data_IF_238519009646
#
_entry.id   IF_238519009646
#
_cell.length_a   1.000
_cell.length_b   1.000
_cell.length_c   1.000
_cell.angle_alpha   90.00
_cell.angle_beta   90.00
_cell.angle_gamma   90.00
#
_symmetry.space_group_name_H-M   'P 1'
#
loop_
_entity.id
_entity.type
_entity.pdbx_description
1 polymer ?
#
# COMPACT_ATOMS: atom_id res chain seq x y z
N UNK A 1 47.79 -9.30 -16.29
CA UNK A 1 47.04 -8.52 -15.64
C UNK A 1 46.69 -9.38 -14.35
N UNK A 2 47.13 -8.58 -12.97
CA UNK A 2 47.11 -9.25 -11.59
C UNK A 2 46.01 -10.05 -11.08
N UNK A 3 45.57 -11.01 -11.28
CA UNK A 3 44.43 -11.57 -10.64
C UNK A 3 43.96 -11.04 -9.34
N UNK A 4 45.01 -10.12 -8.29
CA UNK A 4 44.84 -9.74 -7.15
C UNK A 4 43.92 -8.14 -6.72
N UNK A 5 44.28 -7.78 -8.47
CA UNK A 5 43.94 -6.62 -8.49
C UNK A 5 42.12 -6.92 -9.09
N UNK A 6 41.42 -7.64 -9.60
CA UNK A 6 40.71 -8.26 -10.20
C UNK A 6 39.30 -8.63 -9.19
N UNK A 7 39.99 -9.07 -8.14
CA UNK A 7 39.25 -9.97 -6.91
C UNK A 7 39.13 -8.86 -6.11
N UNK A 8 40.03 -7.68 -5.86
CA UNK A 8 39.66 -6.11 -4.64
C UNK A 8 38.86 -5.27 -5.48
N UNK A 9 38.66 -5.44 -6.81
CA UNK A 9 37.29 -4.34 -7.94
C UNK A 9 36.47 -5.22 -7.66
N UNK A 10 36.19 -6.22 -8.09
CA UNK A 10 34.76 -7.23 -7.61
C UNK A 10 34.04 -7.16 -6.30
N UNK A 11 35.17 -7.00 -5.54
CA UNK A 11 34.75 -7.20 -3.92
C UNK A 11 34.33 -6.17 -3.71
N UNK A 12 34.53 -4.85 -3.96
CA UNK A 12 34.37 -3.01 -3.86
C UNK A 12 32.78 -3.17 -4.58
N UNK A 13 32.93 -3.80 -5.45
CA UNK A 13 31.19 -3.63 -6.49
C UNK A 13 30.75 -4.08 -5.89
N UNK A 14 30.44 -5.83 -4.96
CA UNK A 14 29.42 -6.11 -4.28
C UNK A 14 29.17 -5.46 -2.95
N UNK A 15 30.40 -4.88 -2.77
CA UNK A 15 29.49 -3.77 -1.28
C UNK A 15 28.65 -2.48 -1.63
N UNK A 16 28.64 -2.19 -2.58
CA UNK A 16 27.47 -1.23 -2.70
C UNK A 16 26.56 -1.39 -3.71
N UNK A 17 26.01 -2.49 -3.30
CA UNK A 17 24.89 -3.21 -3.75
C UNK A 17 23.99 -3.39 -2.53
N UNK A 18 24.47 -2.61 -1.25
CA UNK A 18 24.21 -2.56 -0.10
C UNK A 18 22.44 -1.55 -0.25
N UNK A 19 21.66 -2.50 -0.95
CA UNK A 19 20.64 -1.47 -1.39
C UNK A 19 19.74 -0.56 -0.55
N UNK A 20 19.69 0.70 -0.02
CA UNK A 20 18.04 1.57 0.85
C UNK A 20 17.29 0.58 0.85
N UNK A 21 17.38 0.04 1.88
CA UNK A 21 16.13 -0.91 2.37
C UNK A 21 15.05 -0.13 3.34
N UNK A 22 13.83 -0.19 3.23
CA UNK A 22 12.94 0.12 4.07
C UNK A 22 13.07 -1.28 5.17
N UNK A 23 12.36 0.08 6.23
CA UNK A 23 12.13 -1.15 7.58
C UNK A 23 10.67 -1.26 7.87
N UNK A 24 10.26 -2.41 7.71
CA UNK A 24 8.19 -2.58 7.60
C UNK A 24 8.31 -3.57 9.10
N UNK A 25 7.22 -2.87 9.79
CA UNK A 25 6.71 -3.41 10.58
C UNK A 25 4.91 -3.95 10.69
N UNK A 26 4.58 -4.88 10.98
CA UNK A 26 2.91 -5.35 10.69
C UNK A 26 2.58 -5.69 11.97
N UNK A 27 1.10 -4.67 12.79
CA UNK A 27 0.69 -5.42 13.61
C UNK A 27 -0.53 -5.81 12.89
N UNK A 28 -0.77 -7.11 13.69
CA UNK A 28 -2.43 -7.39 13.41
C UNK A 28 -3.42 -7.90 14.37
N UNK A 29 -4.38 -7.55 14.09
CA UNK A 29 -5.41 -8.33 15.55
C UNK A 29 -6.79 -8.75 14.85
N UNK A 30 -6.95 -9.80 15.30
CA UNK A 30 -8.33 -10.54 15.30
C UNK A 30 -9.10 -10.74 16.37
N UNK A 31 -10.48 -9.78 16.32
CA UNK A 31 -11.37 -10.02 17.42
C UNK A 31 -11.58 -11.51 18.18
N UNK A 32 -11.33 -11.87 17.14
CA UNK A 32 -11.91 -13.86 17.05
C UNK A 32 -10.84 -14.73 16.38
N UNK A 33 -10.78 -16.12 16.50
CA UNK A 33 -9.90 -16.61 16.24
C UNK A 33 -10.57 -17.48 14.77
N UNK A 34 -11.82 -17.62 14.61
CA UNK A 34 -12.45 -18.16 13.44
C UNK A 34 -11.69 -17.58 12.48
N UNK A 35 -11.56 -18.66 11.05
CA UNK A 35 -11.02 -18.57 10.06
C UNK A 35 -11.74 -18.01 8.92
N UNK A 36 -11.53 -16.92 8.47
CA UNK A 36 -12.20 -16.13 7.16
C UNK A 36 -12.58 -17.45 6.04
N UNK A 37 -13.61 -17.83 6.10
CA UNK A 37 -14.06 -18.40 4.93
C UNK A 37 -14.50 -17.94 3.59
N UNK A 38 -14.04 -17.68 2.73
CA UNK A 38 -14.58 -17.34 1.15
C UNK A 38 -14.72 -18.24 0.58
N UNK A 39 -16.18 -18.53 -0.16
CA UNK A 39 -16.61 -19.64 -0.55
C UNK A 39 -16.54 -19.77 -2.10
N UNK A 40 -16.75 -20.73 -2.97
CA UNK A 40 -16.28 -20.31 -4.07
C UNK A 40 -17.01 -19.20 -4.64
N UNK A 41 -17.02 -18.67 -5.72
CA UNK A 41 -17.27 -17.15 -6.38
C UNK A 41 -17.59 -16.47 -5.63
N UNK A 42 -17.34 -15.84 -4.15
CA UNK A 42 -17.15 -15.12 -3.63
C UNK A 42 -16.08 -14.00 -3.55
N UNK A 43 -15.89 -12.89 -3.36
CA UNK A 43 -14.73 -11.49 -4.17
C UNK A 43 -14.84 -10.92 -2.16
N UNK A 44 -13.75 -10.83 -2.35
CA UNK A 44 -13.20 -9.27 -1.82
C UNK A 44 -12.94 -8.38 -2.59
N UNK A 45 -12.93 -6.96 -1.97
CA UNK A 45 -12.97 -5.60 -2.22
C UNK A 45 -12.35 -4.54 -2.01
N UNK A 46 -11.01 -4.03 -1.84
CA UNK A 46 -10.36 -3.25 -1.29
C UNK A 46 -10.25 -1.66 -1.67
N UNK A 47 -11.35 -0.62 -0.73
CA UNK A 47 -11.63 0.29 -0.95
C UNK A 47 -10.22 1.00 0.24
N UNK A 48 -10.19 2.33 -0.61
CA UNK A 48 -9.31 3.45 0.02
C UNK A 48 -9.82 4.36 0.61
N UNK A 49 -9.86 5.16 1.84
CA UNK A 49 -10.59 6.10 2.34
C UNK A 49 -10.25 7.55 1.14
N UNK A 50 -11.74 8.26 1.22
CA UNK A 50 -12.26 9.28 0.23
C UNK A 50 -12.95 9.93 1.02
N UNK A 51 -12.67 11.27 0.93
CA UNK A 51 -13.33 12.50 1.32
C UNK A 51 -13.51 14.14 0.31
N UNK A 52 -14.66 14.65 0.57
CA UNK A 52 -14.98 15.41 -0.92
C UNK A 52 -14.41 15.81 -1.93
N UNK A 53 -14.30 14.19 -2.51
CA UNK A 53 -14.24 14.09 -4.33
C UNK A 53 -12.95 14.15 -4.03
N UNK A 54 -11.77 13.51 -2.96
CA UNK A 54 -10.63 13.36 -3.24
C UNK A 54 -10.25 11.63 -2.34
N UNK A 55 -9.61 11.05 -3.25
CA UNK A 55 -8.70 9.75 -2.17
C UNK A 55 -7.98 11.17 -1.35
N UNK A 56 -7.82 10.20 -0.04
CA UNK A 56 -7.09 10.48 1.22
C UNK A 56 -6.00 9.36 1.10
N UNK A 57 -6.71 8.09 1.03
CA UNK A 57 -5.73 6.76 0.76
C UNK A 57 -4.92 7.03 -1.06
N UNK A 58 -3.85 6.66 -1.17
CA UNK A 58 -3.31 6.81 -2.60
C UNK A 58 -3.63 5.29 -3.33
N UNK A 59 -4.22 5.57 -4.59
CA UNK A 59 -5.14 5.33 -5.29
C UNK A 59 -4.18 3.85 -6.13
N UNK A 60 -2.58 4.32 -5.94
CA UNK A 60 -1.90 3.29 -6.58
C UNK A 60 -1.87 2.48 -5.23
N UNK A 61 -1.30 2.64 -4.06
CA UNK A 61 -1.22 2.02 -2.91
C UNK A 61 -2.58 0.74 -2.88
N UNK A 62 -3.94 1.59 -3.60
CA UNK A 62 -4.98 0.41 -3.11
C UNK A 62 -4.65 -0.93 -4.40
N UNK A 63 -4.63 -0.32 -5.23
CA UNK A 63 -4.57 -1.17 -6.35
C UNK A 63 -3.44 -2.19 -6.16
N UNK A 64 -2.12 -1.90 -5.31
CA UNK A 64 -0.68 -2.61 -5.10
C UNK A 64 -1.13 -3.36 -4.27
N UNK A 65 -2.30 -3.24 -3.31
CA UNK A 65 -2.64 -3.91 -1.76
C UNK A 65 -3.51 -5.32 -2.38
N UNK A 66 -4.61 -4.61 -3.42
CA UNK A 66 -5.51 -5.68 -4.27
C UNK A 66 -5.04 -6.68 -5.20
N UNK A 67 -3.88 -6.42 -5.77
CA UNK A 67 -2.98 -6.93 -7.13
C UNK A 67 -2.04 -8.37 -5.81
N UNK A 68 -1.70 -7.63 -4.68
CA UNK A 68 -0.92 -8.40 -3.81
C UNK A 68 -1.71 -9.66 -3.32
N UNK A 69 -3.45 -9.33 -2.66
CA UNK A 69 -3.87 -10.33 -2.11
C UNK A 69 -4.30 -11.25 -3.09
N UNK A 70 -4.04 -11.08 -4.62
CA UNK A 70 -4.60 -12.17 -5.62
C UNK A 70 -3.96 -13.42 -5.64
N UNK A 71 -4.93 -14.72 -5.85
CA UNK A 71 -4.30 -15.90 -5.61
C UNK A 71 -5.53 -16.88 -6.20
N UNK A 72 -5.10 -18.38 -5.56
CA UNK A 72 -6.11 -19.45 -6.84
C UNK A 72 -7.38 -19.19 -5.72
N UNK A 73 -7.27 -18.68 -4.43
CA UNK A 73 -8.02 -18.66 -3.55
C UNK A 73 -8.98 -17.31 -2.96
N UNK A 74 -8.60 -16.57 -3.39
CA UNK A 74 -8.58 -14.86 -3.43
C UNK A 74 -9.28 -14.24 -4.73
N UNK A 75 -10.62 -13.77 -5.18
CA UNK A 75 -10.93 -13.28 -5.95
C UNK A 75 -10.89 -11.75 -5.41
N UNK A 76 -10.20 -10.74 -6.31
CA UNK A 76 -10.14 -9.45 -5.44
C UNK A 76 -11.16 -8.78 -6.93
N UNK A 77 -12.29 -8.25 -6.42
CA UNK A 77 -12.78 -6.99 -7.60
C UNK A 77 -11.94 -5.80 -7.55
N UNK A 78 -11.88 -4.96 -8.39
CA UNK A 78 -11.03 -3.52 -8.73
C UNK A 78 -11.64 -2.85 -8.10
N UNK A 79 -11.41 -2.03 -7.25
CA UNK A 79 -11.99 -0.58 -6.62
C UNK A 79 -13.11 -0.11 -7.94
N UNK A 80 -12.55 0.47 -8.93
CA UNK A 80 -13.09 1.58 -9.97
C UNK A 80 -14.65 0.59 -9.88
N UNK A 81 -14.50 -0.78 -10.39
CA UNK A 81 -15.86 -1.93 -10.91
C UNK A 81 -16.99 -1.67 -10.02
N UNK A 82 -16.63 -1.86 -8.79
CA UNK A 82 -17.26 -1.74 -7.21
C UNK A 82 -17.83 -0.56 -7.24
N UNK A 83 -16.90 0.49 -7.17
CA UNK A 83 -17.76 2.06 -7.13
C UNK A 83 -18.35 2.21 -8.42
N UNK A 84 -18.54 2.20 -9.24
CA UNK A 84 -19.33 2.22 -10.50
C UNK A 84 -20.31 1.20 -10.57
N UNK A 85 -20.01 -0.11 -10.06
CA UNK A 85 -21.71 -0.87 -9.41
C UNK A 85 -22.54 0.25 -8.68
N UNK A 86 -22.03 0.07 -7.72
CA UNK A 86 -22.41 0.85 -6.25
C UNK A 86 -22.73 2.23 -5.98
N UNK A 87 -23.08 2.94 -7.34
CA UNK A 87 -23.20 4.40 -7.48
C UNK A 87 -24.86 4.55 -6.80
N UNK A 88 -24.78 5.38 -6.23
CA UNK A 88 -24.39 6.90 -5.53
C UNK A 88 -23.61 6.78 -4.34
N UNK A 89 -23.67 5.54 -3.66
CA UNK A 89 -23.71 5.07 -1.95
C UNK A 89 -22.50 5.27 -1.71
N UNK A 90 -21.44 4.89 -2.40
CA UNK A 90 -19.55 5.30 -2.61
C UNK A 90 -19.21 6.22 -2.46
N UNK A 91 -19.60 7.20 -3.24
CA UNK A 91 -19.36 8.13 -3.65
C UNK A 91 -18.20 9.31 -2.18
N UNK A 92 -17.21 9.54 -2.30
CA UNK A 92 -16.46 10.60 -1.36
C UNK A 92 -17.46 10.92 -0.08
N UNK A 93 -18.53 11.38 -0.14
CA UNK A 93 -19.86 12.03 0.19
C UNK A 93 -20.30 11.29 0.94
N UNK A 94 -20.51 9.83 0.47
CA UNK A 94 -21.73 9.18 0.86
C UNK A 94 -20.96 7.68 1.45
N UNK A 95 -19.78 7.87 0.73
CA UNK A 95 -18.97 6.59 1.59
C UNK A 95 -19.06 6.39 2.89
N UNK A 96 -19.05 5.10 3.78
CA UNK A 96 -19.08 4.37 4.80
C UNK A 96 -17.58 4.98 5.51
N UNK A 97 -17.51 5.65 6.20
CA UNK A 97 -15.97 5.76 7.27
C UNK A 97 -16.06 5.16 8.08
N UNK A 98 -16.08 4.13 8.29
CA UNK A 98 -16.66 2.79 9.73
C UNK A 98 -17.67 2.36 9.68
N UNK A 99 -17.75 1.05 10.31
CA UNK A 99 -18.98 0.36 10.26
C UNK A 99 -20.46 0.48 10.38
N UNK A 100 -20.46 1.73 11.79
CA UNK A 100 -21.66 2.22 11.88
C UNK A 100 -22.24 2.37 10.59
N UNK A 101 -21.71 3.20 9.63
CA UNK A 101 -22.09 3.40 8.69
C UNK A 101 -22.19 2.99 7.79
N UNK A 102 -21.47 2.13 7.86
CA UNK A 102 -21.98 0.81 6.67
C UNK A 102 -22.79 -0.24 7.05
N UNK A 103 -23.43 -0.19 8.22
CA UNK A 103 -24.68 -0.75 8.87
C UNK A 103 -25.79 -0.08 8.22
N UNK A 104 -26.12 1.12 8.38
CA UNK A 104 -26.76 2.01 8.17
C UNK A 104 -27.20 1.90 6.66
N UNK A 105 -26.18 2.00 5.89
CA UNK A 105 -25.52 1.79 4.28
C UNK A 105 -26.70 0.62 3.75
N UNK A 106 -26.02 -0.67 4.02
CA UNK A 106 -26.70 -2.06 4.23
C UNK A 106 -28.39 -2.34 5.08
N UNK A 107 -28.97 -1.13 5.53
CA UNK A 107 -30.30 -1.29 5.72
C UNK A 107 -31.11 -0.92 4.02
N UNK A 108 -30.61 -0.46 3.45
CA UNK A 108 -31.45 -0.09 2.30
C UNK A 108 -31.25 -1.22 1.13
N UNK A 109 -32.49 -1.87 0.93
CA UNK A 109 -32.18 -3.53 -0.09
C UNK A 109 -31.52 -2.97 -1.36
N UNK A 110 -31.66 -1.95 -2.03
CA UNK A 110 -30.60 -1.43 -3.35
C UNK A 110 -29.61 -2.04 -3.24
N UNK A 111 -28.54 -1.39 -2.13
CA UNK A 111 -26.88 -1.85 -1.47
C UNK A 111 -27.26 -2.96 -1.55
N UNK A 112 -28.00 -3.43 -0.60
CA UNK A 112 -27.89 -5.14 -0.42
C UNK A 112 -27.66 -5.51 -1.81
N UNK A 113 -28.96 -5.61 -2.74
CA UNK A 113 -28.89 -6.24 -4.17
C UNK A 113 -28.02 -6.41 -4.97
N UNK A 114 -26.97 -5.03 -5.27
CA UNK A 114 -26.03 -4.54 -5.74
C UNK A 114 -24.81 -4.98 -5.27
N UNK A 115 -24.79 -5.33 -3.68
CA UNK A 115 -23.50 -5.98 -3.52
C UNK A 115 -23.41 -7.57 -3.53
N UNK A 116 -24.54 -8.20 -3.74
CA UNK A 116 -24.80 -9.68 -3.54
C UNK A 116 -24.57 -9.79 -5.43
N UNK A 117 -25.14 -8.63 -5.98
CA UNK A 117 -24.80 -9.12 -7.61
C UNK A 117 -23.36 -9.40 -8.21
N UNK A 118 -22.69 -8.47 -7.17
CA UNK A 118 -21.12 -8.41 -7.55
C UNK A 118 -20.53 -9.20 -6.61
N UNK A 119 -21.23 -10.11 -5.90
CA UNK A 119 -20.53 -11.59 -5.19
C UNK A 119 -19.47 -10.98 -4.07
N UNK A 120 -19.69 -9.64 -3.75
CA UNK A 120 -18.58 -9.41 -2.51
C UNK A 120 -19.28 -9.77 -1.17
N UNK A 121 -18.57 -10.62 -0.76
CA UNK A 121 -18.46 -10.85 1.01
C UNK A 121 -17.93 -10.05 1.68
N UNK A 122 -16.21 -9.85 1.52
CA UNK A 122 -15.59 -8.75 2.38
C UNK A 122 -15.17 -7.63 1.66
N UNK A 123 -15.20 -6.67 2.72
CA UNK A 123 -14.71 -5.32 1.94
C UNK A 123 -13.76 -4.86 2.74
N UNK A 124 -12.45 -5.07 2.72
CA UNK A 124 -11.12 -4.07 3.35
C UNK A 124 -11.45 -2.45 3.10
N UNK A 125 -10.74 -2.14 4.34
CA UNK A 125 -11.02 -0.31 4.16
C UNK A 125 -9.20 -0.35 4.38
N UNK A 126 -8.92 0.77 3.39
CA UNK A 126 -7.78 0.86 3.34
C UNK A 126 -7.62 2.38 4.17
N UNK A 127 -6.99 2.99 5.30
CA UNK A 127 -6.88 4.20 5.59
C UNK A 127 -5.70 4.46 5.86
N UNK A 128 -4.59 5.38 5.30
CA UNK A 128 -3.15 6.01 5.43
C UNK A 128 -2.57 6.90 4.60
N UNK A 129 -1.58 7.02 4.76
CA UNK A 129 -0.70 8.04 3.82
C UNK A 129 0.34 7.57 3.90
N UNK A 130 1.52 8.10 2.91
CA UNK A 130 3.05 8.09 2.55
C UNK A 130 3.30 9.77 2.75
N UNK A 131 4.24 9.73 3.73
CA UNK A 131 4.79 11.33 4.31
C UNK A 131 6.35 11.43 4.29
N UNK A 132 7.04 12.76 3.74
CA UNK A 132 8.32 12.64 3.54
C UNK A 132 8.64 13.57 5.24
N UNK A 133 9.10 12.99 6.08
CA UNK A 133 8.64 13.62 7.93
C UNK A 133 9.88 14.58 7.73
N UNK A 134 11.08 14.31 7.53
CA UNK A 134 12.39 15.08 7.16
C UNK A 134 13.34 15.22 5.83
N UNK A 135 14.29 16.32 5.57
CA UNK A 135 15.03 16.54 4.87
C UNK A 135 16.06 17.48 5.04
N UNK A 136 16.98 17.17 4.26
CA UNK A 136 18.50 17.72 4.98
C UNK A 136 19.39 17.87 3.33
N UNK A 137 20.26 18.53 3.86
CA UNK A 137 21.31 18.87 2.52
C UNK A 137 21.09 19.38 1.88
N UNK A 138 21.75 20.01 0.81
CA UNK A 138 21.19 20.82 -0.77
C UNK A 138 22.20 20.06 -2.16
N UNK A 139 21.90 20.55 -3.18
CA UNK A 139 22.74 20.22 -4.26
C UNK A 139 22.32 21.86 -5.53
N UNK A 140 23.44 22.22 -5.56
CA UNK A 140 23.66 23.17 -6.30
C UNK A 140 24.31 22.56 -7.88
N UNK A 141 23.55 22.86 -9.20
CA UNK A 141 24.03 22.42 -10.59
C UNK A 141 24.12 24.05 -11.46
N UNK A 142 25.38 23.57 -11.56
CA UNK A 142 25.88 24.68 -12.72
C UNK A 142 26.03 24.37 -14.15
N UNK A 143 25.93 25.45 -15.28
CA UNK A 143 26.00 25.15 -16.26
C UNK A 143 26.93 26.24 -16.89
N UNK A 144 28.03 25.67 -17.86
CA UNK A 144 28.87 26.69 -18.49
C UNK A 144 29.41 26.52 -19.65
N UNK A 145 30.13 27.09 -20.54
CA UNK A 145 30.19 26.92 -21.73
C UNK A 145 31.23 25.57 -22.01
N UNK A 146 32.09 24.95 -20.85
CA UNK A 146 32.28 23.56 -21.09
C UNK A 146 31.29 22.67 -20.63
N UNK A 147 30.01 22.49 -20.58
CA UNK A 147 29.10 21.67 -20.05
C UNK A 147 28.73 22.14 -18.74
N UNK A 148 27.72 21.27 -18.15
CA UNK A 148 27.25 21.33 -16.72
C UNK A 148 27.46 20.26 -15.56
N UNK A 149 26.87 20.50 -14.76
CA UNK A 149 27.21 19.75 -13.41
C UNK A 149 26.27 20.10 -12.27
N UNK A 150 26.02 18.34 -11.54
CA UNK A 150 25.16 19.28 -10.05
C UNK A 150 26.55 18.83 -9.00
N UNK A 151 26.89 19.00 -7.84
CA UNK A 151 27.23 19.11 -6.87
C UNK A 151 26.39 19.26 -5.54
N UNK A 152 26.75 18.10 -4.38
CA UNK A 152 25.86 17.83 -3.47
C UNK A 152 25.26 16.86 -2.82
N UNK A 153 24.78 17.02 -1.90
CA UNK A 153 24.18 15.44 -1.39
C UNK A 153 22.27 16.54 -0.85
N UNK A 154 21.51 15.69 -1.35
CA UNK A 154 20.34 15.56 -0.54
C UNK A 154 19.46 14.20 0.16
N UNK A 155 19.85 14.31 1.58
CA UNK A 155 18.22 13.24 2.03
C UNK A 155 17.06 13.83 2.44
N UNK A 156 16.18 12.76 1.82
CA UNK A 156 15.21 12.89 2.53
C UNK A 156 14.37 11.46 3.93
N UNK A 157 13.31 11.24 4.82
CA UNK A 157 12.95 10.24 5.14
C UNK A 157 11.62 10.22 4.91
N UNK A 158 11.22 9.21 4.85
CA UNK A 158 9.60 8.81 4.18
C UNK A 158 9.01 7.91 4.95
N UNK A 159 7.99 7.81 5.56
CA UNK A 159 7.13 7.41 6.67
C UNK A 159 6.01 7.06 5.47
N UNK A 160 5.67 5.38 5.73
CA UNK A 160 4.31 4.77 5.01
C UNK A 160 3.38 4.56 6.23
N UNK A 161 2.45 5.05 6.70
CA UNK A 161 1.75 4.36 8.12
C UNK A 161 0.05 3.91 7.03
N UNK A 162 -0.31 2.77 6.83
CA UNK A 162 -1.06 2.49 6.46
C UNK A 162 -2.35 1.43 7.64
N UNK A 163 -3.64 1.67 8.25
CA UNK A 163 -4.21 0.40 8.42
C UNK A 163 -5.31 -0.09 7.25
N UNK A 164 -5.68 -1.01 7.16
CA UNK A 164 -6.86 -2.31 6.92
C UNK A 164 -7.54 -2.84 7.49
N UNK A 165 -8.93 -2.29 7.58
CA UNK A 165 -9.89 -2.89 8.21
C UNK A 165 -10.98 -4.07 7.61
N UNK A 166 -10.90 -4.91 7.64
CA UNK A 166 -11.78 -6.04 7.22
C UNK A 166 -12.60 -6.27 7.91
N UNK A 167 -14.17 -5.77 6.90
CA UNK A 167 -15.01 -6.15 7.31
C UNK A 167 -16.04 -7.07 6.34
N UNK A 168 -16.69 -8.14 7.18
CA UNK A 168 -17.80 -8.91 6.62
C UNK A 168 -19.24 -8.28 6.31
N UNK A 169 -19.49 -8.05 4.92
CA UNK A 169 -20.51 -7.53 4.36
C UNK A 169 -22.01 -8.09 4.81
N UNK A 170 -22.07 -9.69 4.87
CA UNK A 170 -23.14 -10.55 5.43
C UNK A 170 -23.39 -10.27 6.91
N UNK A 171 -22.17 -10.47 7.85
CA UNK A 171 -22.76 -10.62 9.34
C UNK A 171 -22.57 -9.51 9.71
N UNK A 172 -22.08 -7.66 8.92
CA UNK A 172 -21.94 -6.68 9.26
C UNK A 172 -21.13 -6.63 10.46
N UNK A 173 -19.88 -7.51 10.71
CA UNK A 173 -18.55 -7.21 11.44
C UNK A 173 -17.51 -7.01 11.13
N UNK A 174 -16.84 -6.20 11.85
CA UNK A 174 -15.31 -6.67 12.01
C UNK A 174 -14.77 -7.70 12.02
N UNK A 175 -13.65 -8.33 11.38
CA UNK A 175 -13.08 -9.29 11.31
C UNK A 175 -11.76 -9.13 11.54
N UNK A 176 -11.08 -8.28 11.45
CA UNK A 176 -9.87 -8.02 12.48
C UNK A 176 -9.40 -6.50 11.50
N UNK A 177 -8.31 -5.99 12.00
CA UNK A 177 -7.41 -4.82 11.61
C UNK A 177 -5.71 -4.94 11.49
N UNK A 178 -5.10 -5.05 10.65
CA UNK A 178 -4.08 -5.06 10.50
C UNK A 178 -3.14 -3.39 9.65
N UNK A 179 -1.96 -3.27 10.38
CA UNK A 179 -1.62 -1.69 10.33
C UNK A 179 0.03 -2.05 9.85
N UNK A 180 0.13 -1.04 9.12
CA UNK A 180 2.05 -1.33 8.29
C UNK A 180 2.24 -0.07 8.71
N UNK A 181 3.55 -0.06 9.20
CA UNK A 181 4.71 1.01 9.05
C UNK A 181 5.53 1.08 8.55
N UNK A 182 5.94 1.40 7.62
CA UNK A 182 7.51 1.52 6.43
C UNK A 182 8.33 2.65 6.34
N UNK A 183 9.48 2.45 7.04
CA UNK A 183 10.08 3.48 7.01
C UNK A 183 11.29 3.68 6.53
N UNK A 184 12.19 4.44 6.16
CA UNK A 184 13.29 4.39 4.98
C UNK A 184 13.83 5.90 4.81
N UNK A 185 15.28 6.28 4.55
CA UNK A 185 15.58 7.40 3.74
C UNK A 185 16.14 6.94 2.36
N UNK A 186 15.76 8.00 1.39
CA UNK A 186 16.56 8.61 0.26
C UNK A 186 16.94 9.05 0.11
N UNK A 187 18.48 9.53 -1.08
CA UNK A 187 19.52 10.10 -0.80
C UNK A 187 19.27 10.41 -2.32
N UNK A 188 19.89 11.74 -2.82
CA UNK A 188 20.20 12.51 -4.15
C UNK A 188 21.99 13.04 -4.12
N UNK A 189 22.62 12.02 -4.85
CA UNK A 189 23.66 12.50 -4.79
C UNK A 189 24.06 13.10 -5.91
N UNK A 190 24.99 14.55 -6.04
CA UNK A 190 25.21 15.55 -7.14
C UNK A 190 26.77 14.91 -7.04
N UNK A 191 26.82 14.11 -8.40
CA UNK A 191 28.43 14.26 -8.56
C UNK A 191 28.38 14.68 -9.95
N UNK A 192 28.43 14.83 -11.15
CA UNK A 192 28.43 15.45 -12.30
C UNK A 192 27.53 15.29 -13.05
N UNK A 193 26.22 14.15 -12.26
CA UNK A 193 24.81 14.30 -12.98
C UNK A 193 24.24 13.78 -11.37
N UNK A 194 22.74 13.87 -11.00
CA UNK A 194 22.29 13.98 -10.28
C UNK A 194 21.89 12.20 -9.93
N UNK A 195 22.45 11.96 -8.79
CA UNK A 195 22.23 9.87 -8.79
C UNK A 195 21.19 9.98 -7.70
N UNK A 196 19.98 9.61 -7.74
CA UNK A 196 19.06 9.21 -6.83
C UNK A 196 19.02 7.60 -6.39
N UNK A 197 19.02 7.87 -5.07
CA UNK A 197 18.86 6.84 -4.53
C UNK A 197 17.74 6.33 -3.42
N UNK A 198 16.88 5.82 -4.15
CA UNK A 198 15.09 5.66 -3.85
C UNK A 198 14.88 4.72 -2.67
N UNK A 199 14.59 4.71 -1.72
CA UNK A 199 13.92 3.59 -0.64
C UNK A 199 12.05 3.48 -1.20
N UNK A 200 12.14 1.96 -1.39
CA UNK A 200 10.83 1.96 -2.10
C UNK A 200 9.55 2.20 -0.65
N UNK A 201 9.87 2.85 0.01
CA UNK A 201 8.68 2.99 1.39
C UNK A 201 7.54 2.27 1.05
N UNK A 202 6.60 3.27 0.18
CA UNK A 202 5.45 2.88 -0.19
C UNK A 202 5.13 1.34 -0.70
N UNK A 203 6.08 0.85 -1.89
CA UNK A 203 5.73 -0.01 -2.19
C UNK A 203 6.26 -1.23 -1.06
N UNK A 204 6.96 -1.09 -0.18
CA UNK A 204 7.33 -2.50 0.56
C UNK A 204 6.33 -2.33 1.79
N UNK A 205 5.70 -1.33 1.94
CA UNK A 205 4.45 -1.43 3.17
C UNK A 205 3.43 -1.72 2.07
N UNK A 206 3.08 -1.82 1.16
CA UNK A 206 2.17 -2.28 0.11
C UNK A 206 2.38 -3.62 -0.02
N UNK A 207 3.63 -4.09 -0.55
CA UNK A 207 3.38 -5.59 -0.98
C UNK A 207 3.65 -6.30 0.63
N UNK A 208 4.02 -5.58 1.78
CA UNK A 208 3.87 -6.78 2.98
C UNK A 208 2.06 -6.54 3.53
N UNK A 209 1.75 -5.42 3.64
CA UNK A 209 0.35 -5.58 3.88
C UNK A 209 -0.47 -6.32 3.21
N UNK A 210 -0.46 -6.02 1.72
CA UNK A 210 -0.78 -7.24 0.71
C UNK A 210 -0.89 -8.68 1.20
N UNK A 211 0.25 -9.12 1.31
CA UNK A 211 1.30 -10.54 1.66
C UNK A 211 -0.15 -10.41 2.68
N UNK A 212 0.46 -9.81 3.58
CA UNK A 212 -0.01 -10.19 5.38
C UNK A 212 -1.89 -10.77 5.16
N UNK A 213 -3.07 -9.45 4.18
CA UNK A 213 -4.06 -9.37 4.65
C UNK A 213 -4.32 -11.00 3.79
N UNK A 214 -3.18 -10.96 2.96
CA UNK A 214 -3.75 -12.75 2.09
C UNK A 214 -3.85 -13.88 3.23
N UNK A 215 -2.73 -13.80 3.80
CA UNK A 215 -2.58 -14.74 5.18
C UNK A 215 -3.27 -14.58 5.47
N UNK A 216 -3.96 -13.52 6.00
CA UNK A 216 -5.07 -13.37 6.74
C UNK A 216 -6.71 -13.83 6.40
N UNK A 217 -6.96 -14.38 4.80
CA UNK A 217 -7.79 -14.83 4.36
C UNK A 217 -7.53 -16.23 4.51
N UNK A 218 -5.78 -17.00 4.05
CA UNK A 218 -5.41 -18.12 3.27
C UNK A 218 -5.11 -18.74 4.68
N UNK A 219 -4.98 -18.63 6.11
CA UNK A 219 -4.86 -19.36 7.63
C UNK A 219 -6.23 -19.29 8.14
N UNK A 220 -6.18 -20.76 8.96
CA UNK A 220 -7.02 -21.07 9.98
C UNK A 220 -5.62 -21.33 10.53
N UNK A 221 -5.84 -20.87 12.08
CA UNK A 221 -4.83 -21.07 12.75
C UNK A 221 -5.53 -22.07 13.53
#
# INVERSE_FOLDING_TARGET
>A
MNPFRTILLGGLLLTLLGGCSATTTIDEYRPTAEPIQLSAGEQVVVLGRRDAGHYETDREFIDCVGQRMRGSDINVLPEAQFIDAIYPWFEPRTAPKGLPRLKKLMQDPLIKTVINQQSVRYLVWLDGSTETVEKGGSISCAVGPGGGGCFGFAQWDKLSVYEAIVWDLEELQEMGRLRVDSEGTSYLIGAVAPIPLLTPVKSDACSSLGKQLKTFFTTSE
#
